data_IF_499837508276
#
_entry.id   IF_499837508276
#
_cell.length_a   1.000
_cell.length_b   1.000
_cell.length_c   1.000
_cell.angle_alpha   90.00
_cell.angle_beta   90.00
_cell.angle_gamma   90.00
#
_symmetry.space_group_name_H-M   'P 1'
#
loop_
_entity.id
_entity.type
_entity.pdbx_description
1 polymer ?
#
# COMPACT_ATOMS: atom_id res chain seq x y z
N UNK A 1 -15.72 6.40 29.13
CA UNK A 1 -15.80 6.83 28.27
C UNK A 1 -15.87 5.80 26.84
N UNK A 2 -17.16 5.58 26.56
CA UNK A 2 -17.16 4.97 25.18
C UNK A 2 -16.29 5.77 24.23
N UNK A 3 -15.12 4.24 24.08
CA UNK A 3 -14.26 4.86 22.67
C UNK A 3 -14.79 5.45 21.60
N UNK A 4 -14.50 6.49 20.95
CA UNK A 4 -15.23 7.15 19.88
C UNK A 4 -15.21 6.22 18.46
N UNK A 5 -16.22 5.76 17.76
CA UNK A 5 -16.16 5.22 16.70
C UNK A 5 -15.48 5.78 15.62
N UNK A 6 -14.55 5.07 14.75
CA UNK A 6 -13.68 5.96 13.49
C UNK A 6 -14.51 5.25 12.28
N UNK A 7 -14.97 5.96 11.38
CA UNK A 7 -15.33 5.52 10.40
C UNK A 7 -14.67 6.01 8.66
N UNK A 8 -14.95 5.39 8.42
CA UNK A 8 -14.18 5.48 6.48
C UNK A 8 -15.08 5.93 5.80
N UNK A 9 -15.35 6.94 5.45
CA UNK A 9 -16.60 7.75 4.22
C UNK A 9 -16.25 7.75 3.02
N UNK A 10 -14.44 7.97 2.62
CA UNK A 10 -14.26 7.55 1.14
C UNK A 10 -13.10 6.92 1.11
N UNK A 11 -13.29 6.30 0.15
CA UNK A 11 -11.62 5.61 -0.30
C UNK A 11 -11.41 5.28 -1.79
N UNK A 12 -10.14 5.92 -1.66
CA UNK A 12 -10.12 6.20 -3.88
C UNK A 12 -8.50 5.35 -3.67
N UNK A 13 -8.44 5.88 -5.16
CA UNK A 13 -6.97 4.86 -5.42
C UNK A 13 -6.60 5.81 -6.90
N UNK A 14 -5.01 5.80 -7.47
CA UNK A 14 -5.28 6.04 -8.97
C UNK A 14 -4.76 4.33 -9.16
N UNK A 15 -4.95 4.04 -10.18
CA UNK A 15 -4.09 3.21 -11.06
C UNK A 15 -3.30 3.22 -11.34
N UNK A 16 -2.47 2.16 -10.50
CA UNK A 16 -0.90 1.57 -10.36
C UNK A 16 -0.35 2.00 -11.82
N UNK A 17 0.81 2.23 -11.69
CA UNK A 17 1.78 2.84 -13.25
C UNK A 17 3.02 1.50 -12.76
N UNK A 18 3.72 1.10 -14.03
CA UNK A 18 4.92 0.59 -14.07
C UNK A 18 5.72 1.21 -13.84
N UNK A 19 7.15 0.86 -12.84
CA UNK A 19 8.65 1.57 -13.21
C UNK A 19 8.61 2.02 -14.55
N UNK A 20 9.27 2.88 -14.73
CA UNK A 20 9.67 3.91 -15.83
C UNK A 20 8.50 3.98 -16.82
N UNK A 21 6.97 3.72 -16.32
CA UNK A 21 5.71 3.52 -17.36
C UNK A 21 5.34 5.39 -17.15
N UNK A 22 3.63 5.01 -17.54
CA UNK A 22 2.47 5.91 -17.75
C UNK A 22 2.85 7.19 -16.54
N UNK A 23 3.16 6.89 -15.21
CA UNK A 23 3.31 7.99 -14.26
C UNK A 23 4.61 8.42 -14.43
N UNK A 24 5.74 7.46 -14.78
CA UNK A 24 7.02 8.35 -14.42
C UNK A 24 7.15 9.85 -14.57
N UNK A 25 6.87 10.40 -15.74
CA UNK A 25 6.63 11.88 -15.11
C UNK A 25 5.95 12.88 -14.58
N UNK A 26 4.97 11.98 -13.77
CA UNK A 26 4.09 12.96 -12.84
C UNK A 26 4.73 12.80 -11.54
N UNK A 27 5.14 14.35 -10.80
CA UNK A 27 5.50 14.76 -9.44
C UNK A 27 4.63 13.96 -8.42
N UNK A 28 5.57 13.55 -7.44
CA UNK A 28 4.82 12.72 -6.51
C UNK A 28 3.73 13.65 -5.48
N UNK A 29 4.09 14.83 -5.47
CA UNK A 29 2.79 15.69 -4.95
C UNK A 29 1.58 15.80 -5.72
N UNK A 30 1.82 15.48 -7.40
CA UNK A 30 0.48 15.86 -7.88
C UNK A 30 0.01 14.42 -7.32
N UNK A 31 0.18 13.20 -8.15
CA UNK A 31 -0.48 12.27 -7.18
C UNK A 31 -0.82 12.10 -6.11
N UNK A 32 -0.28 12.57 -4.93
CA UNK A 32 -0.85 13.07 -3.27
C UNK A 32 -1.98 14.02 -3.63
N UNK A 33 -2.04 14.89 -4.25
CA UNK A 33 -3.04 15.80 -4.54
C UNK A 33 -4.49 15.25 -5.34
N UNK A 34 -4.21 14.31 -6.19
CA UNK A 34 -5.26 13.74 -7.28
C UNK A 34 -5.87 13.02 -6.00
N UNK A 35 -5.78 12.16 -5.41
CA UNK A 35 -5.96 11.10 -4.62
C UNK A 35 -6.82 12.21 -3.37
N UNK A 36 -6.18 12.82 -3.05
CA UNK A 36 -6.82 13.91 -1.75
C UNK A 36 -8.13 14.81 -1.92
N UNK A 37 -7.71 15.14 -2.97
CA UNK A 37 -9.56 15.98 -4.00
C UNK A 37 -10.36 15.15 -3.84
N UNK A 38 -9.98 13.67 -4.65
CA UNK A 38 -10.96 12.80 -4.85
C UNK A 38 -11.20 12.26 -3.98
N UNK A 39 -10.84 11.73 -2.65
CA UNK A 39 -10.86 11.42 -1.67
C UNK A 39 -12.11 12.60 -0.66
N UNK A 40 -11.69 13.40 -0.70
CA UNK A 40 -12.56 14.83 -0.24
C UNK A 40 -13.73 14.99 -1.02
N UNK A 41 -13.48 15.31 -2.31
CA UNK A 41 -15.09 15.00 -2.84
C UNK A 41 -15.91 13.77 -2.98
N UNK A 42 -15.62 12.52 -2.80
CA UNK A 42 -15.99 11.42 -2.66
C UNK A 42 -16.76 11.06 -1.53
N UNK A 43 -16.39 11.79 -0.17
CA UNK A 43 -16.79 12.06 1.09
C UNK A 43 -18.05 12.46 1.33
N UNK A 44 -18.25 13.74 0.34
CA UNK A 44 -19.55 14.66 0.76
C UNK A 44 -18.81 15.29 1.90
N UNK A 45 -17.94 15.17 2.53
CA UNK A 45 -17.20 16.13 3.36
C UNK A 45 -17.02 17.34 2.79
N UNK A 46 -16.69 18.21 3.63
CA UNK A 46 -16.17 19.94 2.74
C UNK A 46 -14.53 19.62 3.34
N UNK A 47 -13.72 20.59 2.38
CA UNK A 47 -12.65 20.75 2.36
C UNK A 47 -12.02 21.26 4.17
N UNK A 48 -13.06 22.17 4.27
CA UNK A 48 -12.29 22.95 5.42
C UNK A 48 -12.87 22.38 6.82
N UNK A 49 -13.52 21.29 6.70
CA UNK A 49 -13.89 20.22 7.79
C UNK A 49 -12.84 19.41 8.05
N UNK A 50 -12.02 19.22 7.26
CA UNK A 50 -10.99 18.43 7.60
C UNK A 50 -10.40 18.86 8.70
N UNK A 51 -9.78 18.37 9.46
CA UNK A 51 -8.90 18.60 10.35
C UNK A 51 -7.40 18.66 10.86
N UNK A 52 -7.07 17.45 10.17
CA UNK A 52 -5.91 16.75 10.24
C UNK A 52 -5.47 15.97 8.92
N UNK A 53 -4.54 15.69 9.09
CA UNK A 53 -3.96 15.15 7.52
C UNK A 53 -2.62 14.39 7.64
N UNK A 54 -2.92 13.22 7.24
CA UNK A 54 -1.54 11.95 7.70
C UNK A 54 -0.97 11.58 6.21
N UNK A 55 -0.03 11.53 5.62
CA UNK A 55 -0.16 10.91 4.62
C UNK A 55 1.82 9.80 4.87
N UNK A 56 1.31 8.79 3.94
CA UNK A 56 2.57 7.57 3.91
C UNK A 56 3.65 8.02 2.76
N UNK A 57 4.74 8.41 2.73
CA UNK A 57 5.74 7.89 1.66
C UNK A 57 6.75 7.59 2.13
N UNK A 58 7.87 6.99 1.25
CA UNK A 58 9.17 6.41 1.44
C UNK A 58 10.47 7.10 0.76
N UNK A 59 10.01 7.51 -0.77
CA UNK A 59 10.89 8.10 -1.34
C UNK A 59 10.35 9.25 -1.55
N UNK A 60 11.34 10.43 -1.28
CA UNK A 60 11.11 11.86 -1.61
C UNK A 60 11.73 11.62 -3.02
N UNK A 61 11.02 12.57 -4.12
CA UNK A 61 11.64 12.38 -4.98
C UNK A 61 12.19 13.61 -5.35
N UNK A 62 12.06 15.34 -4.75
CA UNK A 62 12.40 16.29 -4.96
C UNK A 62 12.52 16.73 -3.65
N UNK A 63 13.07 17.76 -3.36
CA UNK A 63 12.80 18.79 -1.84
C UNK A 63 11.89 19.08 -1.39
N UNK A 64 10.58 19.48 -1.88
CA UNK A 64 9.06 19.89 -1.30
C UNK A 64 8.68 18.52 -0.82
N UNK A 65 8.48 17.10 -1.32
CA UNK A 65 8.19 16.18 -0.78
C UNK A 65 8.72 15.73 0.88
N UNK A 66 9.58 16.16 1.18
CA UNK A 66 9.87 16.21 2.65
C UNK A 66 7.88 17.31 3.37
N UNK A 67 7.37 17.90 2.75
CA UNK A 67 6.17 18.38 3.18
C UNK A 67 4.99 18.05 2.42
N UNK A 68 5.14 16.49 1.47
CA UNK A 68 4.15 16.32 0.53
C UNK A 68 2.39 15.85 1.49
N UNK A 69 2.72 15.57 2.77
CA UNK A 69 1.08 16.03 3.34
C UNK A 69 0.74 17.63 3.48
N UNK A 70 1.51 18.33 3.12
CA UNK A 70 1.03 20.12 3.42
C UNK A 70 0.63 19.91 2.05
N UNK A 71 1.66 20.10 1.18
CA UNK A 71 1.54 20.53 -0.49
C UNK A 71 0.38 19.42 -0.80
N UNK A 72 -0.17 18.71 -0.59
CA UNK A 72 -1.07 18.02 -0.97
C UNK A 72 -2.57 18.09 -0.43
N UNK A 73 -2.39 18.61 0.65
CA UNK A 73 -3.49 19.34 1.56
C UNK A 73 -4.19 20.38 0.90
N UNK A 74 -2.87 21.28 0.47
CA UNK A 74 -3.68 22.80 0.24
C UNK A 74 -3.79 22.89 -1.22
N UNK A 75 -2.73 22.14 -1.70
CA UNK A 75 -3.46 21.93 -3.25
C UNK A 75 -4.84 20.89 -3.39
N UNK A 76 -5.43 20.26 -2.55
CA UNK A 76 -6.75 20.01 -2.44
C UNK A 76 -8.02 20.85 -1.94
N UNK A 77 -7.25 22.01 -1.85
CA UNK A 77 -8.16 22.71 -1.01
C UNK A 77 -8.37 23.12 0.42
N UNK A 78 -7.97 21.61 1.06
CA UNK A 78 -7.81 21.80 3.29
C UNK A 78 -6.92 23.34 3.24
N UNK A 79 -7.76 23.98 4.38
CA UNK A 79 -7.36 25.34 4.97
C UNK A 79 -6.00 25.00 4.85
N UNK A 80 -5.12 25.92 5.42
CA UNK A 80 -3.89 26.47 5.77
C UNK A 80 -3.57 26.58 7.44
N UNK A 81 -4.71 26.34 8.10
CA UNK A 81 -4.76 25.99 9.72
C UNK A 81 -4.91 24.85 9.83
N UNK A 82 -5.41 23.54 9.11
CA UNK A 82 -5.49 22.03 9.62
C UNK A 82 -3.74 21.99 9.56
N UNK A 83 -3.11 21.41 10.18
CA UNK A 83 -1.95 20.60 10.35
C UNK A 83 -1.61 19.37 9.17
N UNK A 84 -0.83 19.11 9.19
CA UNK A 84 -0.29 17.69 8.14
C UNK A 84 1.10 17.22 8.37
N UNK A 85 1.49 15.79 8.67
CA UNK A 85 2.63 15.72 8.22
C UNK A 85 2.47 14.12 7.54
N UNK A 86 3.75 13.96 6.83
CA UNK A 86 4.27 12.78 6.62
C UNK A 86 4.94 11.72 7.49
N UNK A 87 4.47 10.40 7.53
CA UNK A 87 4.60 9.29 8.25
C UNK A 87 5.59 8.31 6.27
N UNK A 88 6.91 7.63 7.45
CA UNK A 88 7.28 6.73 7.14
C UNK A 88 7.72 5.39 7.63
N UNK A 89 7.24 4.34 7.52
CA UNK A 89 6.75 2.86 8.09
C UNK A 89 7.48 2.03 6.83
N UNK A 90 7.75 2.62 6.07
CA UNK A 90 8.45 1.70 4.49
C UNK A 90 6.94 1.34 3.93
N UNK A 91 6.92 -0.01 3.55
CA UNK A 91 5.92 -0.57 2.80
C UNK A 91 4.52 -0.62 3.84
N UNK A 92 4.67 -0.70 5.13
CA UNK A 92 3.08 -0.24 5.71
C UNK A 92 3.00 1.21 6.21
N UNK A 93 3.62 2.00 5.58
CA UNK A 93 3.49 3.48 5.56
C UNK A 93 2.24 4.24 4.97
N UNK A 94 1.11 3.75 4.16
CA UNK A 94 -0.33 3.86 3.76
C UNK A 94 -1.06 3.22 4.96
N UNK A 95 -0.70 2.29 5.53
CA UNK A 95 -1.77 1.70 6.63
C UNK A 95 -1.70 2.58 7.64
N UNK A 96 -0.35 3.47 8.35
CA UNK A 96 0.07 3.81 9.18
C UNK A 96 -0.44 5.16 9.37
N UNK A 97 -0.43 5.56 7.64
CA UNK A 97 -1.39 7.09 7.75
C UNK A 97 -2.45 6.32 8.15
N UNK A 98 -3.26 5.42 8.03
CA UNK A 98 -4.79 5.85 8.31
C UNK A 98 -4.90 5.06 10.17
N UNK A 99 -3.63 4.55 10.57
CA UNK A 99 -4.14 4.62 11.86
C UNK A 99 -3.41 5.43 12.28
N UNK A 100 -2.53 6.68 12.28
CA UNK A 100 -2.25 8.08 12.29
C UNK A 100 -3.38 8.93 12.93
N UNK A 101 -3.91 8.86 11.92
CA UNK A 101 -5.06 9.89 11.47
C UNK A 101 -6.06 9.07 11.95
N UNK A 102 -6.51 7.86 12.78
CA UNK A 102 -7.61 7.73 13.39
C UNK A 102 -7.35 7.64 14.84
N UNK A 103 -5.83 7.98 15.18
CA UNK A 103 -5.30 8.11 16.84
C UNK A 103 -5.50 9.24 17.04
N UNK A 104 -5.16 10.76 15.66
CA UNK A 104 -5.31 11.88 16.08
C UNK A 104 -7.22 11.99 16.62
N UNK A 105 -8.05 11.30 15.78
CA UNK A 105 -9.55 11.61 15.93
C UNK A 105 -9.95 11.06 17.35
N UNK A 106 -9.41 9.76 17.59
CA UNK A 106 -9.70 9.02 18.73
C UNK A 106 -9.13 10.14 20.13
N UNK A 107 -8.03 10.65 20.16
CA UNK A 107 -7.61 11.90 20.75
C UNK A 107 -8.11 12.93 20.89
N UNK A 108 -9.08 13.80 19.71
CA UNK A 108 -9.61 14.83 19.86
C UNK A 108 -9.66 16.24 19.09
N UNK A 109 -8.22 15.76 18.98
CA UNK A 109 -7.00 16.66 17.97
C UNK A 109 -7.97 16.91 16.34
N UNK A 110 -9.36 16.58 16.06
CA UNK A 110 -10.39 16.23 15.05
C UNK A 110 -11.07 15.98 14.76
N UNK A 111 -12.05 15.93 14.23
CA UNK A 111 -13.56 15.10 14.29
C UNK A 111 -13.36 14.34 12.79
N UNK A 112 -12.67 14.86 11.65
CA UNK A 112 -12.47 14.36 10.82
C UNK A 112 -11.30 14.74 10.61
N UNK A 113 -10.36 13.41 9.41
CA UNK A 113 -9.08 13.44 9.15
C UNK A 113 -8.67 12.81 7.29
N UNK A 114 -8.03 13.31 6.56
CA UNK A 114 -7.41 12.79 5.65
C UNK A 114 -6.17 12.03 5.65
N UNK A 115 -6.28 10.78 5.07
CA UNK A 115 -4.93 9.67 5.38
C UNK A 115 -4.86 9.31 3.96
N UNK A 116 -3.46 9.14 4.12
CA UNK A 116 -3.26 8.79 2.34
C UNK A 116 -1.55 8.31 2.16
N UNK A 117 -1.84 7.29 1.19
CA UNK A 117 -0.47 7.23 0.41
C UNK A 117 0.24 7.32 -0.79
N UNK A 118 1.32 7.76 -0.74
CA UNK A 118 1.65 8.16 -2.49
C UNK A 118 3.38 7.75 -2.33
N UNK A 119 3.79 7.71 -3.43
CA UNK A 119 4.87 7.05 -4.03
C UNK A 119 5.06 6.75 -5.39
N UNK A 120 6.16 7.44 -5.78
CA UNK A 120 7.01 7.51 -7.35
C UNK A 120 8.66 6.89 -7.34
N UNK A 121 8.16 5.48 -7.68
CA UNK A 121 9.40 4.88 -7.43
C UNK A 121 10.37 5.05 -8.64
N UNK A 122 9.84 5.36 -9.39
CA UNK A 122 10.24 5.96 -11.13
C UNK A 122 11.12 6.95 -10.98
N UNK A 123 10.39 7.61 -9.86
CA UNK A 123 11.18 9.49 -9.76
C UNK A 123 12.61 8.95 -8.77
N UNK A 124 13.03 8.26 -7.85
CA UNK A 124 13.68 7.90 -6.96
C UNK A 124 15.28 8.74 -7.43
N UNK A 125 15.65 9.15 -6.16
CA UNK A 125 17.10 9.96 -6.19
C UNK A 125 18.10 9.31 -6.30
N UNK A 126 19.31 10.09 -7.07
CA UNK A 126 20.14 9.19 -6.26
C UNK A 126 21.11 10.12 -5.58
N UNK A 127 21.55 9.32 -4.26
CA UNK A 127 22.41 10.16 -3.33
C UNK A 127 24.16 10.10 -4.02
N UNK A 128 24.54 11.34 -3.69
CA UNK A 128 25.52 11.80 -3.91
C UNK A 128 26.29 12.16 -2.13
N UNK A 129 26.81 11.29 -1.53
CA UNK A 129 26.99 11.46 -0.15
C UNK A 129 28.29 12.44 -0.08
N UNK A 130 29.43 12.26 -0.66
CA UNK A 130 30.77 12.86 -1.02
C UNK A 130 30.71 14.25 -1.96
N UNK A 131 29.72 14.60 -1.88
CA UNK A 131 29.37 16.16 -3.01
C UNK A 131 29.18 17.53 -2.08
N UNK A 132 28.51 17.14 -0.91
CA UNK A 132 28.70 18.14 -0.11
C UNK A 132 29.66 18.63 0.63
N UNK A 133 30.86 17.76 0.55
CA UNK A 133 31.71 18.03 0.99
C UNK A 133 32.93 18.98 -0.07
N UNK A 134 32.75 18.18 -1.28
CA UNK A 134 33.22 18.08 -2.79
C UNK A 134 34.48 16.72 -2.19
N UNK A 135 34.23 16.67 -3.69
CA UNK A 135 35.07 15.02 -3.88
C UNK A 135 36.46 15.85 -4.14
N UNK A 136 37.51 15.62 -3.36
CA UNK A 136 38.88 16.56 -4.11
C UNK A 136 39.74 15.94 -5.24
N UNK A 137 39.46 14.11 -4.99
CA UNK A 137 39.94 13.77 -6.00
C UNK A 137 39.84 11.97 -6.03
N UNK A 138 39.59 11.89 -7.40
CA UNK A 138 38.82 10.72 -7.71
C UNK A 138 37.03 10.72 -8.00
N UNK A 139 36.51 9.30 -8.49
CA UNK A 139 35.07 9.28 -8.55
C UNK A 139 33.98 9.87 -7.99
N UNK A 140 32.80 10.62 -7.89
CA UNK A 140 32.12 10.62 -7.23
C UNK A 140 31.13 9.53 -7.19
N UNK A 141 30.44 8.93 -6.12
CA UNK A 141 29.39 7.30 -6.47
C UNK A 141 28.29 8.12 -6.08
N UNK A 142 26.89 7.41 -6.96
CA UNK A 142 26.11 7.76 -6.85
C UNK A 142 25.35 6.34 -6.09
N UNK A 143 24.83 6.59 -5.32
CA UNK A 143 23.63 5.81 -4.53
C UNK A 143 22.18 5.75 -4.69
N UNK A 144 22.02 4.81 -5.76
CA UNK A 144 20.22 5.03 -6.27
C UNK A 144 19.53 4.36 -4.49
N UNK A 145 19.12 5.59 -4.19
CA UNK A 145 17.81 5.62 -3.20
C UNK A 145 16.45 4.50 -3.17
N UNK A 146 15.93 4.15 -4.40
CA UNK A 146 14.97 3.30 -4.44
C UNK A 146 15.69 1.90 -4.59
N UNK A 147 16.38 1.92 -5.06
CA UNK A 147 17.79 0.66 -4.46
C UNK A 147 18.06 0.21 -3.47
N UNK A 148 18.08 1.58 -2.93
CA UNK A 148 18.63 1.59 -1.11
C UNK A 148 17.90 1.10 -0.16
N UNK A 149 16.43 1.59 -0.45
CA UNK A 149 15.71 1.30 0.45
C UNK A 149 15.02 -0.17 0.67
N UNK A 150 15.26 -1.02 -0.53
CA UNK A 150 15.08 -2.54 -1.01
C UNK A 150 15.87 -2.96 -0.25
N UNK A 151 16.75 -2.56 0.47
CA UNK A 151 18.16 -3.54 1.57
C UNK A 151 17.56 -3.34 3.09
N UNK A 152 18.04 -4.34 3.10
CA UNK A 152 17.79 -4.97 4.57
C UNK A 152 19.45 -3.87 5.26
N UNK A 153 18.60 -2.74 6.24
CA UNK A 153 19.79 -1.97 7.06
C UNK A 153 20.58 -2.63 7.80
N UNK A 154 20.19 -3.80 8.32
CA UNK A 154 21.61 -4.41 9.06
C UNK A 154 22.19 -4.91 8.42
N UNK A 155 21.90 -5.93 7.40
CA UNK A 155 22.53 -6.61 7.15
C UNK A 155 23.16 -6.80 5.46
N UNK A 156 22.81 -5.74 4.95
CA UNK A 156 22.50 -5.09 3.80
C UNK A 156 21.98 -5.54 2.73
N UNK A 157 21.85 -7.14 2.05
CA UNK A 157 21.04 -7.24 1.04
C UNK A 157 20.01 -6.84 0.94
N UNK A 158 19.21 -7.26 -0.09
CA UNK A 158 18.25 -6.75 -1.02
C UNK A 158 17.12 -7.99 -0.15
N UNK A 159 15.85 -7.23 -0.21
CA UNK A 159 14.32 -7.91 0.45
C UNK A 159 14.28 -9.13 -0.22
N UNK A 160 14.54 -9.22 -1.77
CA UNK A 160 14.99 -10.49 -2.15
C UNK A 160 15.12 -12.01 -1.83
N UNK A 161 16.13 -11.32 -1.12
CA UNK A 161 16.87 -12.48 0.40
C UNK A 161 16.26 -12.83 1.09
N UNK A 162 15.94 -11.95 1.75
CA UNK A 162 14.77 -11.94 3.05
C UNK A 162 13.37 -12.97 2.73
N UNK A 163 12.73 -12.77 1.07
CA UNK A 163 12.26 -14.13 0.26
C UNK A 163 12.64 -15.21 0.44
N UNK A 164 14.06 -15.28 -0.17
CA UNK A 164 14.65 -16.76 0.02
C UNK A 164 14.99 -17.45 1.31
N UNK A 165 15.02 -16.28 2.55
CA UNK A 165 14.86 -17.11 4.00
C UNK A 165 13.55 -17.74 4.04
N UNK A 166 12.49 -16.87 3.71
CA UNK A 166 11.43 -17.57 4.43
C UNK A 166 10.74 -18.72 3.28
N UNK A 167 11.03 -18.41 2.06
CA UNK A 167 11.09 -19.86 1.02
C UNK A 167 11.67 -20.81 2.34
N UNK A 168 13.23 -20.64 2.42
CA UNK A 168 13.85 -22.07 2.92
C UNK A 168 13.03 -22.28 4.58
N UNK A 169 12.72 -21.54 5.26
CA UNK A 169 12.41 -21.76 6.65
C UNK A 169 10.97 -22.30 6.65
N UNK A 170 10.29 -21.76 5.69
CA UNK A 170 9.02 -22.27 5.66
C UNK A 170 8.52 -23.69 4.54
N UNK A 171 10.05 -23.89 3.70
CA UNK A 171 9.44 -24.97 2.99
C UNK A 171 8.73 -24.97 1.40
N UNK A 172 8.68 -23.36 1.57
CA UNK A 172 7.77 -22.69 0.13
C UNK A 172 8.57 -23.00 -0.92
N UNK A 173 7.93 -23.99 -2.20
CA UNK A 173 8.92 -24.74 -3.00
C UNK A 173 8.74 -23.07 -4.00
N UNK A 174 9.63 -23.30 -5.32
CA UNK A 174 9.35 -22.38 -6.26
C UNK A 174 8.01 -22.40 -7.33
N UNK A 175 7.50 -23.85 -6.74
CA UNK A 175 6.32 -24.16 -7.94
C UNK A 175 5.15 -23.27 -7.22
N UNK A 176 5.20 -23.99 -5.91
CA UNK A 176 4.13 -22.74 -4.86
C UNK A 176 4.32 -20.93 -4.91
N UNK A 177 5.55 -21.01 -5.32
CA UNK A 177 5.30 -19.57 -5.57
C UNK A 177 4.66 -18.77 -6.89
N UNK A 178 5.26 -19.67 -7.82
CA UNK A 178 4.76 -19.49 -9.60
C UNK A 178 3.16 -19.77 -9.68
N UNK A 179 2.49 -20.57 -8.84
CA UNK A 179 1.13 -21.02 -8.60
C UNK A 179 0.43 -19.52 -8.10
N UNK A 180 1.13 -19.57 -6.83
CA UNK A 180 0.46 -18.05 -6.34
C UNK A 180 0.49 -16.79 -7.15
N UNK A 181 1.73 -16.38 -7.99
CA UNK A 181 1.72 -15.48 -8.73
C UNK A 181 0.80 -15.42 -10.43
N UNK A 182 0.58 -16.23 -11.06
CA UNK A 182 -0.49 -17.07 -11.66
C UNK A 182 -1.47 -16.85 -11.49
N UNK A 183 -1.67 -17.38 -9.85
CA UNK A 183 -2.92 -16.58 -9.56
C UNK A 183 -3.66 -15.43 -9.35
N UNK A 184 -2.88 -14.53 -8.80
CA UNK A 184 -2.48 -12.99 -8.43
C UNK A 184 -2.89 -12.56 -9.68
N UNK A 185 -1.84 -12.66 -11.33
CA UNK A 185 -2.26 -12.24 -12.39
C UNK A 185 -3.56 -12.75 -12.93
N UNK A 186 -4.29 -13.82 -12.81
CA UNK A 186 -5.69 -14.38 -13.35
C UNK A 186 -6.72 -13.53 -12.28
N UNK A 187 -6.55 -13.47 -11.11
CA UNK A 187 -7.45 -12.68 -10.43
C UNK A 187 -7.45 -11.12 -10.87
N UNK A 188 -6.16 -10.36 -11.20
CA UNK A 188 -6.01 -8.86 -11.43
C UNK A 188 -6.67 -8.73 -12.54
N UNK A 189 -6.21 -9.84 -13.68
CA UNK A 189 -6.98 -9.17 -15.11
C UNK A 189 -8.21 -9.30 -15.21
N UNK A 190 -9.06 -10.85 -14.38
CA UNK A 190 -10.65 -10.76 -14.27
C UNK A 190 -11.10 -9.67 -13.52
N UNK A 191 -10.30 -9.25 -12.36
CA UNK A 191 -10.85 -7.79 -11.97
C UNK A 191 -11.24 -6.45 -12.64
N UNK A 192 -10.34 -6.08 -13.90
CA UNK A 192 -10.08 -5.26 -14.41
C UNK A 192 -11.32 -5.48 -15.62
N UNK A 193 -11.22 -7.14 -16.09
CA UNK A 193 -12.30 -7.17 -16.98
C UNK A 193 -13.91 -7.13 -16.82
N UNK A 194 -13.98 -7.46 -15.11
CA UNK A 194 -15.52 -7.06 -15.01
C UNK A 194 -15.44 -5.68 -14.23
N UNK A 195 -14.69 -4.87 -14.51
CA UNK A 195 -14.52 -3.83 -13.75
C UNK A 195 -14.61 -3.42 -12.20
N UNK A 196 -14.34 -4.24 -11.74
CA UNK A 196 -14.18 -4.51 -10.04
C UNK A 196 -13.65 -3.15 -9.61
N UNK A 197 -12.66 -2.83 -9.86
CA UNK A 197 -11.84 -1.41 -9.46
C UNK A 197 -12.38 0.14 -10.26
N UNK A 198 -13.66 -0.26 -10.70
CA UNK A 198 -13.88 1.30 -11.57
C UNK A 198 -14.51 2.52 -10.42
N UNK A 199 -15.16 1.93 -9.28
CA UNK A 199 -15.45 2.83 -7.56
C UNK A 199 -14.53 3.07 -7.24
N UNK A 200 -13.46 2.85 -7.45
CA UNK A 200 -11.76 3.52 -6.34
C UNK A 200 -11.28 3.96 -7.50
N UNK A 201 -10.87 3.98 -8.62
CA UNK A 201 -10.09 4.34 -8.99
C UNK A 201 -10.34 6.11 -9.48
N UNK A 202 -9.15 6.21 -9.49
CA UNK A 202 -9.11 8.18 -9.43
C UNK A 202 -8.63 7.92 -10.81
N UNK A 203 -9.17 8.63 -12.10
CA UNK A 203 -8.53 8.40 -13.29
C UNK A 203 -7.51 9.68 -13.80
N UNK A 204 -6.47 9.56 -14.09
CA UNK A 204 -5.81 10.48 -13.88
C UNK A 204 -5.26 11.36 -15.95
N UNK A 205 -5.20 12.12 -15.83
CA UNK A 205 -5.33 12.84 -17.49
C UNK A 205 -3.54 13.39 -17.24
N UNK A 206 -3.20 12.49 -18.21
CA UNK A 206 -1.71 12.43 -18.79
C UNK A 206 -1.37 13.33 -19.82
N UNK A 207 -0.65 14.43 -19.83
CA UNK A 207 -0.07 15.03 -20.93
C UNK A 207 0.30 14.28 -22.00
N UNK A 208 0.57 14.10 -23.10
CA UNK A 208 1.48 13.90 -24.09
C UNK A 208 1.82 14.33 -25.03
N UNK A 209 2.93 13.91 -25.77
CA UNK A 209 3.26 14.81 -27.06
C UNK A 209 2.22 14.58 -27.92
N UNK A 210 1.16 13.68 -28.19
CA UNK A 210 0.14 13.36 -29.00
C UNK A 210 -0.76 13.99 -28.51
N UNK A 211 -1.52 14.66 -27.04
CA UNK A 211 -2.71 15.08 -26.03
C UNK A 211 -2.89 14.59 -24.85
N UNK A 212 -3.83 14.52 -24.28
CA UNK A 212 -4.00 14.00 -22.93
C UNK A 212 -4.43 12.64 -23.21
N UNK A 213 -3.72 11.82 -22.43
CA UNK A 213 -4.74 10.06 -22.14
C UNK A 213 -5.10 10.26 -20.97
N UNK A 214 -6.24 9.41 -20.67
CA UNK A 214 -7.09 9.07 -19.20
C UNK A 214 -6.21 7.39 -18.99
N UNK A 215 -5.65 7.85 -18.15
CA UNK A 215 -4.59 6.49 -16.88
C UNK A 215 -5.59 6.49 -15.72
N UNK A 216 -6.62 5.15 -16.09
CA UNK A 216 -7.17 4.42 -14.92
C UNK A 216 -7.13 2.75 -15.05
N UNK A 217 -5.99 2.69 -15.90
CA UNK A 217 -6.14 1.28 -15.71
C UNK A 217 -4.77 0.69 -15.07
N UNK A 218 -4.74 -0.55 -14.06
CA UNK A 218 -3.47 -1.06 -13.69
C UNK A 218 -1.95 -1.24 -14.68
N UNK A 219 -1.02 -0.97 -14.49
CA UNK A 219 -0.38 -0.83 -15.88
C UNK A 219 0.17 -2.33 -15.81
N UNK A 220 0.41 -2.75 -13.95
CA UNK A 220 1.69 -3.92 -14.16
C UNK A 220 0.81 -5.16 -14.23
N UNK A 221 -0.41 -5.32 -14.59
CA UNK A 221 -0.91 -6.35 -14.81
C UNK A 221 -0.27 -6.82 -16.63
N UNK A 222 0.17 -8.58 -15.95
CA UNK A 222 0.19 -9.85 -17.07
C UNK A 222 -0.81 -10.44 -16.96
N UNK A 223 -1.95 -10.33 -17.24
CA UNK A 223 -3.21 -11.32 -17.49
C UNK A 223 -3.16 -12.32 -18.50
N UNK A 224 -2.20 -12.29 -19.34
CA UNK A 224 -1.98 -13.43 -20.83
C UNK A 224 -0.34 -14.33 -20.07
N UNK A 225 0.58 -14.43 -18.88
CA UNK A 225 1.19 -14.86 -18.33
C UNK A 225 0.92 -16.16 -18.37
N UNK A 226 1.85 -17.35 -18.87
CA UNK A 226 1.61 -18.98 -18.76
C UNK A 226 2.36 -19.84 -17.13
N UNK A 227 1.81 -20.44 -16.79
CA UNK A 227 2.81 -21.31 -15.74
C UNK A 227 4.01 -21.79 -16.27
N UNK A 228 4.34 -21.87 -17.85
CA UNK A 228 5.54 -22.29 -17.99
C UNK A 228 6.33 -20.94 -18.58
N UNK A 229 6.08 -20.15 -18.45
CA UNK A 229 6.69 -18.69 -18.69
C UNK A 229 7.51 -18.57 -17.48
N UNK A 230 6.74 -18.52 -16.29
CA UNK A 230 6.73 -18.19 -14.84
C UNK A 230 7.99 -19.44 -14.25
N UNK A 231 7.90 -20.76 -14.70
CA UNK A 231 8.85 -21.55 -14.38
C UNK A 231 10.25 -21.54 -15.37
N UNK A 232 9.96 -21.03 -16.18
CA UNK A 232 11.52 -21.02 -17.11
C UNK A 232 12.31 -19.40 -16.56
N UNK A 233 11.72 -19.04 -15.97
CA UNK A 233 12.20 -17.31 -15.27
C UNK A 233 12.98 -17.84 -14.40
N UNK A 234 14.66 -16.93 -14.32
CA UNK A 234 15.65 -17.03 -13.65
C UNK A 234 15.40 -16.71 -12.34
N UNK A 235 16.11 -17.48 -11.51
CA UNK A 235 15.83 -16.60 -10.27
C UNK A 235 17.17 -15.31 -9.92
N UNK A 236 16.15 -14.32 -9.35
CA UNK A 236 16.91 -12.98 -9.23
C UNK A 236 18.12 -12.48 -7.95
N UNK A 237 17.70 -13.36 -7.17
CA UNK A 237 18.29 -13.01 -6.01
C UNK A 237 19.18 -13.62 -5.05
N UNK A 238 19.47 -14.98 -5.58
CA UNK A 238 20.21 -16.13 -4.80
C UNK A 238 20.66 -16.67 -6.24
N UNK A 239 21.69 -17.08 -6.61
CA UNK A 239 21.64 -18.46 -7.60
C UNK A 239 20.83 -19.39 -7.35
N UNK A 240 20.68 -20.33 -7.24
CA UNK A 240 20.30 -21.94 -7.33
C UNK A 240 18.90 -21.12 -6.23
N UNK A 241 18.05 -19.92 -6.17
CA UNK A 241 16.86 -19.61 -5.19
C UNK A 241 15.53 -20.26 -6.13
N UNK A 242 15.03 -19.41 -5.14
CA UNK A 242 13.64 -19.71 -5.90
C UNK A 242 12.80 -18.41 -6.23
N UNK A 243 12.78 -17.04 -5.97
CA UNK A 243 12.83 -15.72 -6.04
C UNK A 243 13.00 -15.60 -7.38
N UNK A 244 11.78 -15.35 -8.25
CA UNK A 244 11.95 -14.82 -9.52
C UNK A 244 11.07 -13.08 -9.90
N UNK A 245 11.66 -12.20 -11.14
CA UNK A 245 10.41 -11.57 -11.53
C UNK A 245 9.35 -11.89 -11.66
N UNK A 246 8.71 -12.56 -11.88
CA UNK A 246 7.74 -13.12 -12.19
C UNK A 246 6.44 -13.32 -10.51
N UNK A 247 7.37 -14.22 -9.67
CA UNK A 247 6.79 -14.17 -8.58
C UNK A 247 7.09 -13.14 -7.04
N UNK A 248 7.48 -12.03 -7.83
CA UNK A 248 7.60 -10.60 -7.17
C UNK A 248 7.26 -9.62 -7.13
N UNK A 249 7.01 -8.78 -6.50
CA UNK A 249 5.89 -7.86 -6.72
C UNK A 249 7.17 -6.89 -7.45
N UNK A 250 6.54 -5.51 -8.21
CA UNK A 250 7.09 -4.85 -9.17
C UNK A 250 7.72 -3.27 -8.26
N UNK A 251 8.52 -2.76 -8.85
CA UNK A 251 8.63 -1.07 -8.56
C UNK A 251 7.60 -0.55 -9.32
N UNK A 252 6.73 0.60 -8.76
CA UNK A 252 5.58 1.09 -9.08
C UNK A 252 5.60 2.24 -8.29
N UNK A 253 4.59 3.06 -9.33
CA UNK A 253 4.06 4.40 -9.05
C UNK A 253 2.54 4.45 -8.89
N UNK A 254 2.09 4.85 -7.92
CA UNK A 254 0.33 5.19 -7.08
C UNK A 254 0.12 5.98 -6.09
N UNK A 255 -0.86 6.46 -6.12
CA UNK A 255 -1.83 7.03 -4.94
C UNK A 255 -2.66 6.40 -4.53
N UNK A 256 -3.04 6.13 -2.74
CA UNK A 256 -4.81 6.58 -2.60
C UNK A 256 -5.02 7.13 -1.40
N UNK A 257 -6.34 7.30 -1.33
CA UNK A 257 -6.78 8.44 0.08
C UNK A 257 -7.93 8.14 0.61
N UNK A 258 -7.71 7.93 1.40
CA UNK A 258 -9.16 7.47 2.53
C UNK A 258 -9.51 8.97 3.63
N UNK A 259 -10.82 9.67 3.31
CA UNK A 259 -11.51 10.33 4.49
C UNK A 259 -11.78 9.43 5.66
N UNK A 260 -11.79 10.07 6.82
CA UNK A 260 -11.82 9.01 7.78
C UNK A 260 -12.66 10.30 9.12
N UNK A 261 -13.78 9.72 9.83
CA UNK A 261 -14.58 10.94 10.83
C UNK A 261 -14.87 9.46 11.98
N UNK A 262 -14.65 10.65 12.86
CA UNK A 262 -16.13 10.22 13.93
C UNK A 262 -16.84 10.05 14.08
N UNK A 263 -17.73 9.04 14.46
CA UNK A 263 -19.03 8.78 14.80
C UNK A 263 -19.93 10.03 14.94
N UNK A 264 -19.86 11.30 15.71
CA UNK A 264 -20.24 11.94 16.03
C UNK A 264 -20.21 12.96 15.06
N UNK A 265 -19.21 13.08 13.36
CA UNK A 265 -18.70 13.88 13.14
C UNK A 265 -19.98 13.10 11.99
N UNK A 266 -19.90 11.58 11.63
CA UNK A 266 -20.85 11.41 10.50
C UNK A 266 -22.51 11.80 10.93
N UNK A 267 -22.24 11.67 12.14
CA UNK A 267 -23.97 12.05 12.70
C UNK A 267 -24.37 13.29 12.32
N UNK A 268 -23.45 14.28 12.53
CA UNK A 268 -23.55 15.90 12.66
C UNK A 268 -23.57 15.79 10.98
N UNK A 269 -22.86 15.67 9.99
CA UNK A 269 -22.72 16.03 8.80
C UNK A 269 -23.05 15.12 7.83
N UNK A 270 -24.21 13.99 8.43
CA UNK A 270 -25.03 13.46 7.82
C UNK A 270 -24.71 12.30 6.97
N UNK A 271 -23.03 11.83 7.09
CA UNK A 271 -22.16 11.48 6.22
C UNK A 271 -22.71 9.82 6.08
N UNK A 272 -22.31 9.23 4.80
CA UNK A 272 -22.54 7.70 4.45
C UNK A 272 -21.14 6.64 4.43
N UNK A 273 -21.13 6.66 6.36
CA UNK A 273 -19.67 5.52 5.81
C UNK A 273 -19.99 4.27 5.29
N UNK A 274 -18.75 3.71 4.59
CA UNK A 274 -18.30 2.71 3.75
C UNK A 274 -17.87 1.85 4.78
N UNK A 275 -17.13 2.23 6.27
CA UNK A 275 -16.56 1.18 7.10
C UNK A 275 -16.30 1.64 8.60
N UNK A 276 -15.85 1.01 9.18
CA UNK A 276 -15.43 1.07 10.40
C UNK A 276 -15.02 0.52 10.50
N UNK A 277 -13.35 1.59 11.41
CA UNK A 277 -12.42 0.46 11.57
C UNK A 277 -12.21 0.44 12.80
N UNK A 278 -12.29 -0.96 13.12
CA UNK A 278 -12.55 -1.98 14.23
C UNK A 278 -11.56 -2.15 15.26
N UNK A 279 -10.23 -2.55 14.54
CA UNK A 279 -8.59 -2.49 15.55
C UNK A 279 -7.85 -2.44 14.21
N UNK A 280 -6.53 -1.91 15.14
CA UNK A 280 -4.92 -2.27 14.35
C UNK A 280 -3.83 -2.53 14.80
N UNK A 281 -2.84 -3.20 14.42
CA UNK A 281 -1.85 -4.06 15.40
C UNK A 281 -0.95 -3.68 14.48
N UNK A 282 0.48 -3.46 15.43
CA UNK A 282 1.80 -4.12 14.88
C UNK A 282 2.41 -5.20 15.65
N UNK A 283 3.59 -5.30 14.82
CA UNK A 283 4.42 -6.51 15.02
C UNK A 283 5.78 -6.10 14.85
N UNK A 284 7.08 -6.82 15.38
CA UNK A 284 7.87 -6.69 15.14
C UNK A 284 8.49 -8.36 14.51
N UNK A 285 9.64 -8.67 14.13
CA UNK A 285 10.24 -9.87 13.59
C UNK A 285 11.31 -9.61 13.48
N UNK A 286 12.35 -10.63 12.99
CA UNK A 286 13.87 -10.66 12.89
C UNK A 286 13.73 -9.72 11.19
N UNK A 287 14.70 -9.25 11.19
CA UNK A 287 14.79 -8.60 9.60
C UNK A 287 14.95 -9.41 8.70
N UNK A 288 15.98 -10.49 8.92
CA UNK A 288 15.76 -11.45 7.81
C UNK A 288 14.98 -11.96 6.89
N UNK A 289 13.64 -12.16 8.53
CA UNK A 289 12.10 -12.63 7.54
C UNK A 289 11.48 -11.65 7.57
N UNK A 290 11.42 -10.62 7.27
CA UNK A 290 10.26 -9.39 7.35
C UNK A 290 8.89 -9.85 7.11
N UNK A 291 9.11 -10.82 5.67
CA UNK A 291 7.93 -11.41 5.23
C UNK A 291 6.98 -12.22 6.13
N UNK A 292 7.45 -12.41 7.44
CA UNK A 292 6.71 -13.10 8.48
C UNK A 292 5.77 -11.95 9.65
N UNK A 293 5.76 -10.99 9.04
CA UNK A 293 5.47 -9.48 10.12
C UNK A 293 3.85 -9.27 10.00
N UNK A 294 3.48 -10.11 8.62
CA UNK A 294 2.09 -10.02 9.31
C UNK A 294 1.47 -11.22 9.93
N UNK A 295 1.72 -12.50 10.22
CA UNK A 295 1.83 -13.51 10.94
C UNK A 295 1.25 -12.92 12.26
N UNK A 296 2.48 -11.94 13.26
CA UNK A 296 2.25 -11.90 14.29
C UNK A 296 1.07 -10.29 14.81
N UNK A 297 1.25 -9.41 13.56
CA UNK A 297 0.23 -8.60 12.90
C UNK A 297 -1.34 -8.75 12.87
N UNK A 298 -1.38 -9.84 12.77
CA UNK A 298 -2.67 -10.32 12.16
C UNK A 298 -3.18 -11.04 13.34
N UNK A 299 -2.62 -12.12 13.98
CA UNK A 299 -2.70 -12.32 15.50
C UNK A 299 -3.00 -10.87 16.45
N UNK A 300 -2.79 -10.33 17.21
CA UNK A 300 -2.68 -9.26 17.62
C UNK A 300 -3.95 -8.45 17.38
N UNK A 301 -3.78 -8.06 15.97
CA UNK A 301 -5.34 -7.16 15.86
C UNK A 301 -6.75 -8.20 15.89
N UNK A 302 -6.62 -9.42 15.21
CA UNK A 302 -7.88 -10.33 15.31
C UNK A 302 -7.94 -10.43 17.39
N UNK A 303 -7.05 -10.78 17.72
CA UNK A 303 -7.21 -10.73 19.28
C UNK A 303 -8.22 -9.33 19.57
N UNK A 304 -7.69 -8.69 19.89
CA UNK A 304 -7.99 -7.22 19.92
C UNK A 304 -9.45 -6.61 19.60
N UNK A 305 -9.88 -7.32 18.09
CA UNK A 305 -11.47 -7.15 17.86
C UNK A 305 -12.11 -8.26 18.30
N UNK A 306 -11.54 -9.10 18.99
CA UNK A 306 -12.65 -10.38 19.67
C UNK A 306 -12.72 -11.43 18.45
N UNK A 307 -12.20 -11.42 17.15
CA UNK A 307 -12.78 -11.79 15.87
C UNK A 307 -11.46 -12.96 15.81
N UNK A 308 -11.97 -14.79 14.72
CA UNK A 308 -11.07 -15.34 14.48
C UNK A 308 -10.88 -15.09 12.80
N UNK A 309 -10.21 -15.42 12.44
CA UNK A 309 -9.64 -15.53 10.90
C UNK A 309 -11.32 -16.18 10.25
N UNK A 310 -11.72 -17.29 10.86
CA UNK A 310 -12.98 -17.99 10.31
C UNK A 310 -13.83 -16.56 10.04
N UNK A 311 -14.23 -15.33 10.65
CA UNK A 311 -14.78 -14.30 10.99
C UNK A 311 -15.10 -13.60 9.61
N UNK A 312 -13.26 -13.12 8.47
CA UNK A 312 -13.14 -12.36 7.81
C UNK A 312 -13.72 -12.80 6.24
N UNK A 313 -14.45 -11.69 5.99
CA UNK A 313 -15.36 -11.95 4.33
C UNK A 313 -13.78 -12.19 3.18
N UNK A 314 -12.54 -10.65 3.14
CA UNK A 314 -12.21 -10.67 2.95
C UNK A 314 -10.53 -10.38 3.73
N UNK A 315 -9.64 -10.79 2.77
CA UNK A 315 -8.60 -10.31 3.27
C UNK A 315 -7.37 -10.07 2.28
N UNK A 316 -7.37 -8.69 2.09
CA UNK A 316 -5.87 -7.91 1.50
C UNK A 316 -4.60 -8.20 2.06
N UNK A 317 -3.83 -8.86 1.86
CA UNK A 317 -2.64 -9.44 2.18
C UNK A 317 -1.32 -9.21 1.20
N UNK A 318 -0.83 -7.92 1.55
CA UNK A 318 0.26 -7.51 0.74
C UNK A 318 0.93 -8.59 -0.27
N UNK A 319 1.17 -8.93 -1.21
CA UNK A 319 2.19 -9.97 -2.07
C UNK A 319 3.66 -9.00 -2.23
N UNK A 320 4.51 -8.81 -1.96
CA UNK A 320 5.52 -8.12 -1.55
C UNK A 320 6.57 -9.24 -2.58
N UNK A 321 6.49 -10.98 -1.89
CA UNK A 321 7.04 -11.59 -2.43
C UNK A 321 5.89 -13.40 -2.28
N UNK A 322 5.70 -14.17 -3.69
CA UNK A 322 5.10 -14.88 -3.40
C UNK A 322 5.81 -15.80 -2.31
N UNK A 323 7.12 -16.06 -1.95
CA UNK A 323 7.75 -16.78 -1.04
C UNK A 323 6.98 -16.28 0.85
N UNK A 324 6.71 -15.19 0.48
CA UNK A 324 6.20 -14.55 1.50
C UNK A 324 5.23 -14.69 2.06
N UNK A 325 4.18 -14.62 0.96
CA UNK A 325 2.45 -14.40 0.93
C UNK A 325 2.20 -16.17 1.19
N UNK A 326 2.82 -17.34 0.95
CA UNK A 326 2.87 -18.66 1.25
C UNK A 326 2.69 -18.75 2.24
N UNK A 327 4.14 -18.11 2.66
CA UNK A 327 4.42 -18.35 4.11
C UNK A 327 3.25 -18.01 5.61
N UNK A 328 2.96 -16.54 4.68
CA UNK A 328 1.44 -16.39 5.98
C UNK A 328 0.49 -16.83 5.73
N UNK A 329 -0.05 -17.33 4.56
CA UNK A 329 -1.21 -17.67 3.73
C UNK A 329 -1.27 -19.26 5.24
N UNK A 330 -0.36 -20.07 4.96
CA UNK A 330 0.02 -21.01 5.74
C UNK A 330 0.05 -21.26 7.11
N UNK A 331 0.69 -20.12 7.51
CA UNK A 331 1.11 -20.10 9.00
C UNK A 331 -0.22 -19.42 9.75
N UNK A 332 -1.16 -19.24 9.27
CA UNK A 332 -2.84 -17.89 9.62
C UNK A 332 -3.64 -18.89 9.23
N UNK A 333 -3.31 -19.96 8.51
CA UNK A 333 -4.65 -20.99 8.07
C UNK A 333 -5.49 -20.41 6.82
N UNK A 334 -4.89 -18.95 5.78
CA UNK A 334 -6.37 -18.17 5.49
C UNK A 334 -7.10 -19.02 4.45
N UNK A 335 -8.28 -19.04 4.36
CA UNK A 335 -9.07 -19.73 2.73
C UNK A 335 -8.37 -19.07 1.71
N UNK A 336 -7.97 -19.26 0.70
CA UNK A 336 -7.23 -18.80 -0.37
C UNK A 336 -8.59 -17.90 -1.30
N UNK A 337 -10.22 -18.61 -1.43
CA UNK A 337 -10.75 -17.47 -2.19
C UNK A 337 -10.97 -16.26 -1.15
N UNK A 338 -10.71 -16.36 -0.54
CA UNK A 338 -10.91 -15.19 0.61
C UNK A 338 -9.44 -13.70 0.51
N UNK A 339 -8.40 -14.85 -0.01
CA UNK A 339 -7.36 -14.20 0.10
C UNK A 339 -7.27 -13.30 -1.13
N UNK A 340 -6.94 -11.83 -1.09
CA UNK A 340 -6.40 -10.94 -2.73
C UNK A 340 -7.70 -11.25 -3.68
N UNK A 341 -8.81 -11.63 -3.61
CA UNK A 341 -9.52 -11.77 -4.35
C UNK A 341 -9.48 -11.20 -6.26
N UNK A 342 -8.77 -9.69 -6.06
CA UNK A 342 -8.92 -9.31 -6.81
C UNK A 342 -6.95 -8.76 -7.16
N UNK A 343 -6.03 -10.13 -7.19
CA UNK A 343 -5.23 -9.84 -7.07
C UNK A 343 -4.46 -8.40 -5.94
N UNK A 344 -3.11 -8.74 -6.01
CA UNK A 344 -1.73 -7.66 -4.98
C UNK A 344 -0.81 -7.63 -5.76
N UNK A 345 0.48 -7.39 -4.62
CA UNK A 345 2.02 -6.50 -4.82
C UNK A 345 2.16 -7.33 -5.84
N UNK A 346 1.81 -8.98 -6.30
CA UNK A 346 2.98 -9.12 -7.58
C UNK A 346 2.39 -9.30 -8.92
N UNK A 347 0.54 -8.86 -9.28
CA UNK A 347 0.08 -8.31 -10.30
C UNK A 347 -0.16 -6.95 -9.88
N UNK A 348 -0.62 -6.52 -9.31
CA UNK A 348 -1.17 -4.86 -9.46
C UNK A 348 0.14 -3.91 -9.50
N UNK A 349 1.17 -4.37 -8.86
CA UNK A 349 2.27 -3.68 -8.08
C UNK A 349 2.21 -2.99 -6.49
N UNK A 350 3.49 -2.77 -6.25
CA UNK A 350 3.58 -2.36 -4.92
C UNK A 350 4.64 -1.23 -4.74
N UNK A 351 3.61 0.39 -5.17
CA UNK A 351 3.85 1.50 -4.50
C UNK A 351 3.82 2.04 -3.37
N UNK A 352 5.40 1.28 -2.76
CA UNK A 352 6.06 0.85 -0.93
C UNK A 352 5.24 1.75 -0.07
N UNK A 353 5.11 2.85 0.13
CA UNK A 353 4.38 4.18 0.57
C UNK A 353 3.11 4.26 0.39
N UNK A 354 2.32 3.67 -0.34
CA UNK A 354 1.36 4.09 -1.19
C UNK A 354 0.31 3.13 -0.60
N UNK A 355 0.76 1.62 -1.10
CA UNK A 355 0.56 0.14 -1.18
C UNK A 355 -0.36 -0.16 0.11
N UNK A 356 -0.08 0.46 1.67
CA UNK A 356 -1.22 0.39 2.73
C UNK A 356 -2.73 0.90 2.85
N UNK A 357 -2.38 2.09 1.76
CA UNK A 357 -3.78 2.50 1.45
C UNK A 357 -4.73 1.87 0.34
N UNK A 358 -3.91 1.42 -1.07
CA UNK A 358 -4.31 0.73 -1.86
C UNK A 358 -4.56 -0.28 -1.22
N UNK A 359 -4.36 -1.10 -0.31
CA UNK A 359 -4.87 -2.20 0.12
C UNK A 359 -6.45 -2.48 1.10
N UNK A 360 -5.99 -1.09 1.95
CA UNK A 360 -7.36 -0.68 2.49
C UNK A 360 -8.48 -0.11 1.73
N UNK A 361 -8.19 0.23 0.82
CA UNK A 361 -9.28 0.59 -0.36
C UNK A 361 -9.77 -0.54 -0.72
N UNK A 362 -8.97 -1.61 -1.32
CA UNK A 362 -9.21 -2.69 -2.15
C UNK A 362 -10.43 -3.51 -1.32
N UNK A 363 -9.59 -3.61 0.05
CA UNK A 363 -10.21 -4.48 1.24
C UNK A 363 -11.94 -3.48 1.22
N UNK A 364 -12.02 -2.56 1.51
CA UNK A 364 -13.91 -1.53 1.70
C UNK A 364 -14.04 -1.58 1.31
N UNK A 365 -14.04 -1.60 -0.70
CA UNK A 365 -14.49 -2.12 -1.89
C UNK A 365 -14.73 -3.16 -1.98
N UNK A 366 -13.92 -4.64 -2.19
CA UNK A 366 -14.98 -5.62 -1.81
C UNK A 366 -15.40 -6.12 -1.08
N UNK A 367 -15.60 -5.86 0.50
CA UNK A 367 -16.56 -5.77 1.75
C UNK A 367 -18.03 -5.16 0.77
N UNK A 368 -18.23 -4.13 0.35
CA UNK A 368 -19.04 -3.35 -0.35
C UNK A 368 -19.77 -4.65 -1.58
N UNK A 369 -18.73 -4.85 -2.61
CA UNK A 369 -19.15 -5.57 -3.54
C UNK A 369 -19.88 -7.09 -3.26
N UNK A 370 -18.99 -7.24 -1.99
CA UNK A 370 -19.63 -9.09 -2.04
C UNK A 370 -21.05 -9.08 -0.47
N UNK A 371 -21.12 -7.62 -0.27
CA UNK A 371 -22.19 -7.62 1.36
C UNK A 371 -21.24 -8.49 2.07
N UNK A 372 -19.54 -8.78 2.30
CA UNK A 372 -19.14 -9.43 3.31
C UNK A 372 -19.16 -8.31 4.37
N UNK A 373 -18.99 -8.99 6.16
CA UNK A 373 -18.64 -8.38 7.17
C UNK A 373 -17.29 -7.29 7.40
N UNK A 374 -16.84 -8.44 7.30
CA UNK A 374 -15.31 -8.30 7.96
C UNK A 374 -13.71 -7.87 7.19
N UNK A 375 -13.23 -7.22 7.01
CA UNK A 375 -12.10 -7.09 6.19
C UNK A 375 -10.64 -7.20 6.89
N UNK A 376 -9.69 -7.95 6.14
CA UNK A 376 -8.52 -7.75 6.95
C UNK A 376 -7.41 -6.79 6.08
N UNK A 377 -6.84 -6.03 6.54
CA UNK A 377 -5.47 -5.22 5.56
C UNK A 377 -4.22 -5.53 6.31
N UNK A 378 -3.29 -6.26 5.75
CA UNK A 378 -2.12 -6.30 6.48
C UNK A 378 -0.81 -6.71 5.30
N UNK A 379 -0.37 -6.38 5.96
CA UNK A 379 1.51 -6.37 4.99
C UNK A 379 2.86 -6.33 5.68
N UNK A 380 3.90 -6.88 5.41
CA UNK A 380 5.06 -6.61 5.67
C UNK A 380 5.95 -5.69 5.90
N UNK A 381 6.62 -5.58 6.25
CA UNK A 381 7.28 -4.28 6.24
C UNK A 381 9.31 -4.35 6.48
N UNK A 382 9.53 -3.98 5.38
CA UNK A 382 11.46 -3.73 5.52
C UNK A 382 11.79 -3.67 7.22
N UNK A 383 12.92 -4.31 7.08
CA UNK A 383 13.84 -4.36 8.44
C UNK A 383 13.15 -5.14 9.80
N UNK A 384 11.96 -6.06 9.21
CA UNK A 384 11.11 -6.97 9.96
C UNK A 384 9.89 -6.64 10.85
N UNK A 385 9.19 -6.14 10.25
CA UNK A 385 8.15 -5.56 10.51
C UNK A 385 6.73 -5.88 10.21
N UNK A 386 5.64 -5.70 10.82
CA UNK A 386 4.17 -6.22 10.09
C UNK A 386 3.52 -5.39 10.85
N UNK A 387 1.95 -4.79 10.09
CA UNK A 387 1.18 -4.22 9.76
C UNK A 387 -0.12 -5.06 9.78
N UNK A 388 -1.36 -4.82 10.67
CA UNK A 388 -2.76 -5.12 10.31
C UNK A 388 -3.68 -4.25 11.08
N UNK A 389 -4.76 -4.41 10.12
CA UNK A 389 -6.17 -3.71 9.98
C UNK A 389 -7.24 -4.09 9.86
N UNK A 390 -8.16 -4.31 10.72
CA UNK A 390 -9.82 -4.76 10.53
C UNK A 390 -10.67 -3.82 10.46
N UNK A 391 -11.05 -3.78 9.20
CA UNK A 391 -12.67 -2.89 9.22
C UNK A 391 -13.90 -3.75 8.93
N UNK A 392 -15.13 -3.19 9.63
CA UNK A 392 -16.34 -3.81 9.32
C UNK A 392 -16.97 -3.18 8.50
N UNK A 393 -17.69 -3.74 7.31
CA UNK A 393 -18.62 -2.66 6.45
C UNK A 393 -19.83 -2.38 7.53
N UNK A 394 -20.55 -1.11 7.12
CA UNK A 394 -21.79 -0.64 7.99
C UNK A 394 -22.41 -0.23 6.56
#
# INVERSE_FOLDING_TARGET
>A
MSSAEIYVVSAVRTAIGGFGGSLKDLPLADLATAVSHAAIERSGVAADQIGHVVMGTVIPTEPRDAYLARVAAMNAGIPKETPAFNVNRLCGSGLQAIVSASQCLLLGDADVALAAGAESMSRGPYLLPQARWGARMGDLQGIDYTVGVLQDPFEHFHMGITAENVAAKHGVTREMQDELALTSQRRAARAIAEGRFASQIVPLELKTRKGSVQFAVDEHVRGDVTAEQLAGMKTVFKKDGTVTAGNASGINDGAAGLVLATGDAVRRLGLKPLARLVAYAHAGVEPELMGLGPIPATRKVLEKAGLNIADLDVIESNEAFAAQACAVANALGLDPEKVNPNGSGISLGHPVGATGAIIATKAIHELQRIQGRYALATMCIGGGQGIAVVFERV
#
